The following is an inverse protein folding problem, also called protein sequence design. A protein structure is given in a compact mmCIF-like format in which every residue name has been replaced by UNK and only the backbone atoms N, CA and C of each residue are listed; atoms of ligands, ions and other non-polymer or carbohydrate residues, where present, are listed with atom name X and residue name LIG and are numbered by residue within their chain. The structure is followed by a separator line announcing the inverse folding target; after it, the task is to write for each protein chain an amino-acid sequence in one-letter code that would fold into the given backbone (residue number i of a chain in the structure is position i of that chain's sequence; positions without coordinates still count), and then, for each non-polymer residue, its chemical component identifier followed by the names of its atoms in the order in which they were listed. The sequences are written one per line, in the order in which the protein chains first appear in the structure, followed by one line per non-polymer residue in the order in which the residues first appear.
data_IF_490611349488
#
_entry.id   IF_490611349488
#
_cell.length_a   1.000
_cell.length_b   1.000
_cell.length_c   1.000
_cell.angle_alpha   90.00
_cell.angle_beta   90.00
_cell.angle_gamma   90.00
#
_symmetry.space_group_name_H-M   'P 1'
#
loop_
_entity.id
_entity.type
_entity.pdbx_description
1 polymer ?
#
# COMPACT_ATOMS: atom_id res chain seq x y z
N UNK A 1 -3.24 -5.54 12.32
CA UNK A 1 -2.08 -4.97 12.78
C UNK A 1 -2.51 -3.51 12.56
N UNK A 2 -1.88 -2.74 13.28
CA UNK A 2 -2.64 -1.37 13.61
C UNK A 2 -1.84 -0.21 12.77
N UNK A 3 -2.66 0.73 12.32
CA UNK A 3 -1.89 1.64 11.23
C UNK A 3 -2.22 3.12 11.86
N UNK A 4 -1.49 3.85 11.64
CA UNK A 4 -1.19 5.16 12.38
C UNK A 4 -0.69 6.29 11.20
N UNK A 5 -1.49 7.17 10.76
CA UNK A 5 -0.38 8.22 10.15
C UNK A 5 0.79 8.67 10.24
N UNK A 6 2.34 8.98 9.01
CA UNK A 6 2.97 9.39 9.69
C UNK A 6 3.36 10.28 10.70
N UNK A 7 2.35 11.85 10.05
CA UNK A 7 2.31 12.91 10.70
C UNK A 7 1.55 12.79 11.91
N UNK A 8 0.82 11.49 12.89
CA UNK A 8 0.71 11.14 14.10
C UNK A 8 1.93 10.59 14.66
N UNK A 9 3.25 10.59 14.33
CA UNK A 9 4.21 9.51 14.90
C UNK A 9 5.33 10.85 15.37
N UNK A 10 5.80 10.73 16.80
CA UNK A 10 6.22 11.72 17.57
C UNK A 10 7.79 11.20 17.28
N UNK A 11 8.34 11.79 16.47
CA UNK A 11 10.07 11.88 16.21
C UNK A 11 11.03 12.55 17.59
N UNK A 12 11.51 11.69 18.66
CA UNK A 12 12.41 12.59 19.77
C UNK A 12 13.47 13.11 19.01
N UNK A 13 14.17 14.25 19.55
CA UNK A 13 14.94 14.56 19.34
C UNK A 13 16.40 13.70 18.77
N UNK A 14 16.87 12.65 19.92
CA UNK A 14 17.52 11.90 19.62
C UNK A 14 17.78 11.16 18.35
N UNK A 15 16.62 10.76 17.36
CA UNK A 15 16.29 10.51 16.45
C UNK A 15 16.59 11.25 15.36
N UNK A 16 15.89 12.39 15.60
CA UNK A 16 15.83 13.97 14.89
C UNK A 16 17.40 13.89 14.07
N UNK A 17 18.06 14.04 15.20
CA UNK A 17 19.76 14.49 15.51
C UNK A 17 20.41 13.18 15.15
N UNK A 18 19.93 12.03 14.67
CA UNK A 18 20.94 10.84 14.30
C UNK A 18 20.68 10.41 12.86
N UNK A 19 22.16 9.90 12.55
CA UNK A 19 22.46 9.98 11.28
C UNK A 19 22.08 8.27 10.78
N UNK A 20 21.11 7.45 10.01
CA UNK A 20 21.20 6.55 9.72
C UNK A 20 22.30 5.75 9.07
N UNK A 21 22.48 4.79 9.47
CA UNK A 21 23.53 4.01 8.21
C UNK A 21 22.74 4.43 6.89
N UNK A 22 24.26 4.56 6.27
CA UNK A 22 23.52 4.45 4.94
C UNK A 22 23.25 3.28 3.91
N UNK A 23 23.68 2.10 4.71
CA UNK A 23 23.72 0.48 3.76
C UNK A 23 22.72 0.39 4.55
N UNK A 24 22.14 0.54 5.60
CA UNK A 24 20.61 -0.15 6.32
C UNK A 24 19.70 0.75 5.48
N UNK A 25 19.42 2.07 5.44
CA UNK A 25 19.10 2.96 5.01
C UNK A 25 18.64 2.58 3.17
N UNK A 26 19.43 2.43 2.55
CA UNK A 26 19.68 1.65 0.71
C UNK A 26 19.15 0.05 1.32
N UNK A 27 19.54 -0.36 1.91
CA UNK A 27 18.46 -1.93 2.13
C UNK A 27 17.04 -1.79 2.07
N UNK A 28 16.76 -0.83 3.25
CA UNK A 28 15.21 -0.52 3.55
C UNK A 28 14.63 -0.49 1.85
N UNK A 29 15.52 1.16 1.22
CA UNK A 29 14.98 1.72 -0.12
C UNK A 29 14.73 0.18 -1.02
N UNK A 30 15.14 -0.56 -1.29
CA UNK A 30 15.40 -1.31 -1.97
C UNK A 30 14.34 -2.33 -2.01
N UNK A 31 14.11 -2.80 -1.20
CA UNK A 31 13.38 -3.27 -0.40
C UNK A 31 12.05 -2.31 -0.58
N UNK A 32 11.78 -1.36 -0.52
CA UNK A 32 10.29 -0.83 -0.39
C UNK A 32 10.20 -0.70 -2.27
N UNK A 33 11.47 -0.28 -2.79
CA UNK A 33 10.83 -0.33 -4.46
C UNK A 33 10.92 -1.33 -4.93
N UNK A 34 11.29 -2.19 -4.61
CA UNK A 34 11.07 -3.80 -4.96
C UNK A 34 9.31 -4.18 -4.81
N UNK A 35 8.76 -4.04 -3.25
CA UNK A 35 7.96 -4.38 -2.69
C UNK A 35 6.77 -3.42 -2.69
N UNK A 36 6.59 -2.25 -2.22
CA UNK A 36 6.16 -1.69 -1.97
C UNK A 36 5.47 -1.81 -0.53
N UNK A 37 6.55 -2.45 0.18
CA UNK A 37 5.91 -2.87 2.20
C UNK A 37 7.17 -2.70 3.07
N UNK A 38 6.65 -2.49 3.83
CA UNK A 38 7.22 -2.29 4.86
C UNK A 38 7.47 -3.42 5.54
N UNK A 39 9.30 -3.67 5.53
CA UNK A 39 10.06 -5.04 5.87
C UNK A 39 10.39 -4.74 7.25
N UNK A 40 10.51 -4.12 7.89
CA UNK A 40 10.69 -3.57 9.43
C UNK A 40 9.60 -2.63 10.20
N UNK A 41 9.22 -3.40 10.97
CA UNK A 41 8.05 -2.32 12.00
C UNK A 41 8.36 -1.01 12.53
N UNK A 42 7.67 -0.04 12.07
CA UNK A 42 7.74 1.16 13.33
C UNK A 42 7.02 1.05 14.55
N UNK A 43 7.60 1.25 15.65
CA UNK A 43 7.60 0.91 17.01
C UNK A 43 7.17 2.00 17.80
N UNK A 44 5.82 1.88 18.25
CA UNK A 44 5.83 3.53 18.83
C UNK A 44 5.37 2.95 20.70
N UNK A 45 5.54 4.04 21.13
CA UNK A 45 4.76 3.91 22.39
C UNK A 45 3.59 3.78 22.47
N UNK A 46 2.47 4.09 23.87
CA UNK A 46 1.43 4.57 23.65
C UNK A 46 0.92 6.17 23.38
N UNK A 47 2.00 7.16 23.72
CA UNK A 47 2.12 8.58 23.66
C UNK A 47 2.62 8.84 21.86
N UNK A 48 2.56 7.87 21.11
CA UNK A 48 3.24 7.86 19.91
C UNK A 48 4.58 7.88 19.49
N UNK A 49 5.65 8.27 20.72
CA UNK A 49 6.65 8.55 20.33
C UNK A 49 7.62 7.08 20.19
N UNK A 50 7.99 7.20 18.64
CA UNK A 50 8.97 6.26 17.90
C UNK A 50 9.78 5.75 19.36
N UNK A 51 9.87 4.36 19.23
CA UNK A 51 10.60 3.60 19.88
C UNK A 51 11.60 2.86 19.16
N UNK A 52 11.43 2.19 17.73
CA UNK A 52 12.42 1.45 17.08
C UNK A 52 11.76 1.68 15.67
N UNK A 53 12.72 1.39 14.67
CA UNK A 53 11.78 1.92 13.17
C UNK A 53 11.96 3.16 12.16
N UNK A 54 12.75 3.66 12.54
CA UNK A 54 13.29 5.27 12.14
C UNK A 54 13.91 5.15 10.76
N UNK A 55 14.38 4.00 10.06
CA UNK A 55 14.60 3.78 8.74
C UNK A 55 13.61 3.58 8.05
N UNK A 56 12.31 2.66 8.28
CA UNK A 56 11.40 2.91 7.93
C UNK A 56 10.30 4.14 7.70
N UNK A 57 10.99 4.89 8.43
CA UNK A 57 9.60 5.73 8.58
C UNK A 57 10.33 6.74 7.95
N UNK A 58 11.56 6.93 7.63
CA UNK A 58 12.30 7.66 6.63
C UNK A 58 11.74 8.02 5.11
N UNK A 59 11.95 6.10 5.06
CA UNK A 59 11.55 5.74 3.73
C UNK A 59 10.11 6.05 3.39
N UNK A 60 9.23 5.55 4.49
CA UNK A 60 7.71 6.02 4.00
C UNK A 60 7.71 7.20 3.56
N UNK A 61 8.37 8.18 4.57
CA UNK A 61 8.90 9.84 4.19
C UNK A 61 9.10 9.85 3.25
N UNK A 62 9.92 9.65 2.72
CA UNK A 62 10.62 10.37 1.57
C UNK A 62 9.24 9.44 0.19
N UNK A 63 9.02 8.54 0.27
CA UNK A 63 7.73 8.17 -0.64
C UNK A 63 6.71 8.90 -0.71
N UNK A 64 5.88 9.75 0.29
CA UNK A 64 5.22 10.26 0.24
C UNK A 64 3.79 9.46 0.95
N UNK A 65 3.95 8.12 1.79
CA UNK A 65 3.06 7.39 2.00
C UNK A 65 2.66 7.96 3.32
N UNK A 66 0.79 8.18 3.14
CA UNK A 66 0.36 8.62 4.66
C UNK A 66 0.47 8.17 6.09
N UNK A 67 0.29 6.54 5.48
CA UNK A 67 0.08 6.13 6.63
C UNK A 67 1.08 4.73 6.93
N UNK A 68 0.97 4.57 7.86
CA UNK A 68 2.23 3.11 8.33
C UNK A 68 1.53 2.26 9.21
N UNK A 69 1.96 1.10 8.42
CA UNK A 69 1.68 -0.13 9.89
C UNK A 69 2.22 -0.20 10.93
N UNK A 70 1.97 0.20 12.29
CA UNK A 70 2.55 0.11 13.37
C UNK A 70 2.74 -0.68 14.58
N UNK A 71 3.44 -1.21 15.53
CA UNK A 71 3.21 -1.63 16.34
C UNK A 71 3.96 -0.92 17.89
N UNK A 72 2.48 -0.84 18.40
CA UNK A 72 2.67 -0.48 19.92
C UNK A 72 3.42 -1.49 21.05
N UNK A 73 4.32 -0.77 21.72
CA UNK A 73 4.70 -1.49 22.94
C UNK A 73 5.64 -0.23 24.03
N UNK A 74 5.11 -0.80 25.37
CA UNK A 74 5.60 -0.27 26.08
C UNK A 74 7.07 -0.43 26.68
N UNK A 75 7.39 -1.63 25.97
CA UNK A 75 8.85 -2.03 26.13
C UNK A 75 9.77 -1.67 24.68
N UNK A 76 11.15 -1.17 25.60
CA UNK A 76 12.30 -1.15 24.57
C UNK A 76 13.16 -2.72 24.51
N UNK A 77 12.86 -3.42 23.21
CA UNK A 77 13.41 -4.31 22.94
C UNK A 77 15.03 -4.42 22.39
N UNK A 78 15.81 -4.46 22.49
CA UNK A 78 16.88 -4.73 22.21
C UNK A 78 16.97 -4.39 20.17
N UNK A 79 16.39 -5.18 19.68
CA UNK A 79 16.11 -5.60 18.34
C UNK A 79 14.40 -6.23 18.21
N UNK A 80 14.67 -5.37 17.29
CA UNK A 80 12.87 -6.11 16.55
C UNK A 80 13.19 -7.19 15.63
N UNK A 81 12.32 -8.01 15.31
CA UNK A 81 12.78 -9.09 13.98
C UNK A 81 12.06 -7.98 12.69
N UNK A 82 12.59 -8.41 11.60
CA UNK A 82 12.28 -7.81 10.59
C UNK A 82 11.28 -8.52 9.69
N UNK A 83 10.49 -8.47 8.75
CA UNK A 83 9.63 -9.52 7.62
C UNK A 83 10.87 -10.16 7.27
N UNK A 84 10.26 -11.21 6.72
CA UNK A 84 11.55 -11.74 6.06
C UNK A 84 10.70 -11.49 4.57
N UNK A 85 11.32 -11.14 3.80
CA UNK A 85 11.28 -10.44 2.30
C UNK A 85 11.34 -11.46 1.30
N UNK A 86 12.12 -12.88 1.58
CA UNK A 86 12.14 -13.54 0.49
C UNK A 86 11.06 -14.54 0.17
N UNK A 87 10.01 -14.31 1.56
CA UNK A 87 8.23 -15.14 1.24
C UNK A 87 7.66 -14.13 0.51
N UNK A 88 7.87 -13.00 0.20
CA UNK A 88 7.03 -12.05 -0.44
C UNK A 88 7.32 -12.51 -2.21
N UNK A 89 5.85 -12.54 -2.60
CA UNK A 89 6.12 -13.07 -3.75
C UNK A 89 6.03 -11.79 -4.63
N UNK A 90 6.50 -11.35 -6.13
CA UNK A 90 6.36 -10.74 -7.05
C UNK A 90 4.83 -11.22 -7.58
N UNK A 91 4.11 -10.07 -7.61
CA UNK A 91 2.63 -10.84 -7.92
C UNK A 91 2.48 -10.46 -9.74
N UNK A 92 3.02 -11.32 -10.47
CA UNK A 92 2.40 -11.52 -11.99
C UNK A 92 1.50 -10.82 -12.40
N UNK A 93 0.41 -9.94 -12.14
CA UNK A 93 -0.07 -9.28 -12.92
C UNK A 93 0.53 -7.74 -13.32
N UNK A 94 1.81 -7.49 -12.56
CA UNK A 94 2.62 -6.45 -12.62
C UNK A 94 3.69 -6.56 -14.20
N UNK A 95 3.58 -7.84 -14.50
CA UNK A 95 4.22 -8.41 -16.64
C UNK A 95 3.39 -8.94 -17.20
N UNK A 96 2.77 -8.87 -16.80
CA UNK A 96 1.41 -9.46 -17.57
C UNK A 96 0.47 -8.67 -18.39
N UNK A 97 -0.14 -8.91 -19.41
CA UNK A 97 -1.57 -8.53 -19.69
C UNK A 97 -2.41 -8.17 -18.89
N UNK A 98 -2.81 -6.80 -18.38
CA UNK A 98 -3.71 -7.19 -17.08
C UNK A 98 -4.94 -5.71 -17.44
N UNK A 99 -6.13 -6.06 -17.33
CA UNK A 99 -7.42 -4.69 -17.19
C UNK A 99 -7.20 -4.57 -15.94
N UNK A 100 -7.08 -3.05 -15.98
CA UNK A 100 -7.63 -2.08 -14.95
C UNK A 100 -8.60 -1.42 -14.74
N UNK A 101 -8.98 -1.37 -13.51
CA UNK A 101 -10.68 -0.44 -13.45
C UNK A 101 -9.74 0.68 -12.80
N UNK A 102 -10.32 1.77 -13.01
CA UNK A 102 -10.38 3.02 -12.26
C UNK A 102 -11.72 4.14 -12.14
N UNK A 103 -11.86 3.96 -10.67
CA UNK A 103 -13.13 4.59 -10.16
C UNK A 103 -12.87 5.68 -8.85
N UNK A 104 -14.06 6.25 -8.68
CA UNK A 104 -14.29 7.08 -6.98
C UNK A 104 -15.22 6.58 -6.25
N UNK A 105 -15.03 6.54 -4.95
CA UNK A 105 -15.94 5.82 -4.05
C UNK A 105 -17.41 6.84 -4.70
N UNK A 106 -18.76 6.88 -4.28
CA UNK A 106 -19.70 7.63 -4.36
C UNK A 106 -20.01 8.28 -3.51
N UNK A 107 -19.36 8.25 -2.24
CA UNK A 107 -19.75 9.10 -1.13
C UNK A 107 -18.54 9.64 -0.69
N UNK A 108 -17.63 9.53 -1.51
CA UNK A 108 -16.02 9.69 -1.00
C UNK A 108 -16.31 11.68 -1.08
N UNK A 109 -15.71 12.62 -0.11
CA UNK A 109 -15.58 13.60 -0.43
C UNK A 109 -14.09 14.39 -1.17
N UNK A 110 -13.17 13.37 -1.19
CA UNK A 110 -12.50 13.55 -1.83
C UNK A 110 -12.37 14.18 -3.12
N UNK A 111 -12.95 13.00 -4.32
CA UNK A 111 -13.02 12.61 -5.35
C UNK A 111 -11.86 11.92 -5.92
N UNK A 112 -11.62 11.75 -4.96
CA UNK A 112 -9.82 10.84 -5.23
C UNK A 112 -10.01 9.35 -6.64
N UNK A 113 -9.92 9.36 -7.40
CA UNK A 113 -9.65 8.25 -8.25
C UNK A 113 -8.49 7.29 -7.81
N UNK A 114 -8.92 6.01 -7.73
CA UNK A 114 -7.92 4.59 -7.30
C UNK A 114 -7.93 4.02 -8.70
N UNK A 115 -7.03 3.09 -8.63
CA UNK A 115 -7.11 1.73 -9.31
C UNK A 115 -7.10 0.33 -9.12
N UNK A 116 -7.78 -0.92 -9.30
CA UNK A 116 -8.21 -2.07 -9.27
C UNK A 116 -8.10 -2.80 -10.30
N UNK A 117 -7.59 -4.16 -10.28
CA UNK A 117 -7.03 -4.89 -11.61
C UNK A 117 -8.33 -5.78 -11.70
N UNK A 118 -8.61 -6.32 -12.46
CA UNK A 118 -9.24 -7.47 -12.86
C UNK A 118 -8.56 -8.78 -12.34
N UNK A 119 -9.13 -9.66 -12.15
CA UNK A 119 -8.60 -11.35 -11.78
C UNK A 119 -7.99 -11.26 -13.64
N UNK A 120 -7.16 -12.39 -13.31
CA UNK A 120 -6.74 -13.25 -14.91
C UNK A 120 -8.25 -13.78 -15.52
N UNK A 121 -8.45 -14.80 -14.78
CA UNK A 121 -9.22 -15.90 -14.85
C UNK A 121 -10.92 -14.71 -15.08
N UNK A 122 -11.28 -14.05 -15.03
CA UNK A 122 -12.41 -13.33 -15.82
C UNK A 122 -11.99 -12.41 -16.70
N UNK A 123 -10.87 -11.59 -16.88
CA UNK A 123 -10.69 -11.20 -18.50
C UNK A 123 -10.39 -12.19 -19.48
N UNK A 124 -9.94 -13.75 -19.11
CA UNK A 124 -9.93 -14.60 -20.46
C UNK A 124 -11.50 -14.89 -20.53
N UNK A 125 -12.52 -14.64 -19.23
CA UNK A 125 -14.03 -14.90 -19.45
C UNK A 125 -14.96 -13.54 -20.24
N UNK A 126 -14.04 -12.84 -20.36
CA UNK A 126 -14.81 -11.35 -21.45
C UNK A 126 -14.82 -10.67 -19.77
N UNK A 127 -15.13 -10.89 -18.84
CA UNK A 127 -15.82 -10.03 -17.62
C UNK A 127 -15.77 -8.51 -18.53
N UNK A 128 -14.79 -8.11 -18.91
CA UNK A 128 -15.12 -6.39 -18.94
C UNK A 128 -15.94 -6.57 -19.97
N UNK A 129 -16.54 -7.24 -20.90
CA UNK A 129 -17.30 -6.86 -21.96
C UNK A 129 -19.14 -6.34 -21.26
N UNK A 130 -19.22 -4.96 -21.83
CA UNK A 130 -20.03 -4.45 -21.39
C UNK A 130 -20.09 -3.72 -19.97
N UNK A 131 -19.18 -3.84 -19.77
CA UNK A 131 -18.77 -2.75 -18.72
C UNK A 131 -18.42 -1.29 -19.02
N UNK A 132 -19.04 -0.05 -18.41
CA UNK A 132 -18.97 1.32 -18.87
C UNK A 132 -18.50 1.83 -18.19
N UNK A 133 -18.05 3.29 -18.28
CA UNK A 133 -17.99 4.29 -17.77
C UNK A 133 -19.13 4.78 -16.67
N UNK A 134 -19.42 5.36 -15.41
CA UNK A 134 -20.26 5.27 -14.55
C UNK A 134 -20.97 4.03 -14.43
N UNK A 135 -20.75 2.68 -14.52
CA UNK A 135 -21.36 1.88 -14.03
C UNK A 135 -20.51 1.28 -12.43
N UNK A 136 -21.40 0.80 -11.47
CA UNK A 136 -21.01 0.59 -10.56
C UNK A 136 -20.38 -0.65 -9.85
N UNK A 137 -19.20 -1.15 -9.30
CA UNK A 137 -18.72 -2.35 -8.90
C UNK A 137 -18.20 -2.18 -7.39
N UNK A 138 -17.99 -3.58 -7.05
CA UNK A 138 -17.78 -3.70 -5.71
C UNK A 138 -15.94 -3.93 -6.22
N UNK A 139 -15.19 -3.72 -5.03
CA UNK A 139 -13.72 -3.58 -5.00
C UNK A 139 -13.30 -3.74 -3.40
N UNK A 140 -11.86 -4.25 -3.84
CA UNK A 140 -11.16 -4.63 -2.43
C UNK A 140 -10.28 -3.61 -1.95
N UNK A 141 -10.78 -3.12 -0.55
CA UNK A 141 -9.97 -1.75 -0.14
C UNK A 141 -9.49 -2.06 1.13
N UNK A 142 -8.79 -1.13 1.65
CA UNK A 142 -8.80 -1.48 2.95
C UNK A 142 -9.33 -1.36 4.25
N UNK A 143 -10.44 -1.26 3.49
CA UNK A 143 -11.36 -1.00 4.95
C UNK A 143 -12.88 -2.08 4.53
N UNK A 144 -12.21 -3.02 3.41
CA UNK A 144 -12.89 -3.85 2.89
C UNK A 144 -13.66 -3.96 1.57
N UNK A 145 -14.97 -4.75 1.79
CA UNK A 145 -15.32 -4.48 0.10
C UNK A 145 -16.01 -2.84 -0.32
N UNK A 146 -16.33 -2.41 -0.80
CA UNK A 146 -16.58 -1.30 -0.79
C UNK A 146 -17.26 -0.94 -2.49
N UNK A 147 -18.12 -0.29 -3.17
CA UNK A 147 -18.37 0.30 -3.80
C UNK A 147 -17.70 1.19 -4.55
N UNK A 148 -17.28 1.50 -5.88
CA UNK A 148 -16.95 2.51 -7.07
C UNK A 148 -17.90 2.54 -8.42
N UNK A 149 -17.68 3.90 -8.26
CA UNK A 149 -17.79 4.29 -9.90
C UNK A 149 -17.24 4.49 -10.61
N UNK A 150 -17.26 3.60 -12.01
CA UNK A 150 -15.80 3.11 -13.09
C UNK A 150 -15.80 5.22 -13.87
N UNK A 151 -14.72 5.63 -13.97
CA UNK A 151 -14.30 6.60 -14.52
C UNK A 151 -13.02 5.95 -15.54
N UNK A 152 -12.39 4.99 -15.77
CA UNK A 152 -11.77 4.40 -16.85
C UNK A 152 -11.66 2.75 -16.78
N UNK A 153 -11.10 2.17 -17.88
CA UNK A 153 -11.05 1.02 -17.95
C UNK A 153 -9.88 0.76 -18.88
N UNK A 154 -8.65 -0.25 -18.75
CA UNK A 154 -7.69 0.01 -19.40
C UNK A 154 -6.94 -1.33 -19.72
N UNK A 155 -6.16 -1.59 -20.93
CA UNK A 155 -5.44 -2.80 -20.85
C UNK A 155 -4.16 -2.63 -20.84
N UNK A 156 -3.19 -3.30 -19.84
CA UNK A 156 -1.90 -3.12 -19.94
C UNK A 156 -1.05 -4.03 -19.68
N UNK A 157 -0.09 -4.41 -20.60
CA UNK A 157 1.22 -4.95 -20.65
C UNK A 157 2.23 -4.90 -19.57
N UNK A 158 2.31 -3.93 -18.72
CA UNK A 158 2.70 -3.39 -17.38
C UNK A 158 1.85 -2.76 -16.19
N UNK A 159 2.46 -3.02 -15.23
CA UNK A 159 1.27 -2.41 -13.86
C UNK A 159 1.68 -0.54 -14.07
N UNK A 160 1.02 0.26 -14.51
CA UNK A 160 0.71 1.53 -14.53
C UNK A 160 1.31 2.26 -13.55
N UNK A 161 1.53 1.78 -11.89
CA UNK A 161 1.73 2.27 -11.01
C UNK A 161 2.39 1.21 -9.89
N UNK A 162 3.53 1.98 -9.58
CA UNK A 162 4.33 1.35 -8.91
C UNK A 162 4.10 0.20 -7.41
N UNK A 163 2.52 0.83 -6.57
CA UNK A 163 2.34 0.62 -5.62
C UNK A 163 1.42 -1.16 -5.79
N UNK A 164 1.03 -1.96 -4.55
CA UNK A 164 0.48 -2.75 -4.93
C UNK A 164 -1.15 -2.60 -4.99
N UNK A 165 -1.81 -3.23 -6.83
CA UNK A 165 -3.07 -2.69 -6.88
C UNK A 165 -3.84 -4.47 -6.28
N UNK A 166 -5.08 -3.51 -5.74
CA UNK A 166 -6.14 -4.38 -5.36
C UNK A 166 -6.79 -4.95 -5.96
N UNK A 167 -7.93 -5.92 -5.81
CA UNK A 167 -8.83 -6.58 -7.27
C UNK A 167 -10.05 -5.95 -7.10
N UNK A 168 -11.03 -6.15 -8.37
CA UNK A 168 -12.11 -6.05 -8.75
C UNK A 168 -12.94 -7.26 -7.84
N UNK A 169 -13.70 -7.16 -7.34
CA UNK A 169 -14.50 -8.42 -6.90
C UNK A 169 -15.73 -9.00 -7.33
N UNK A 170 -16.82 -7.41 -7.64
CA UNK A 170 -17.65 -8.18 -8.53
C UNK A 170 -18.50 -7.21 -9.29
N UNK A 171 -19.72 -7.24 -9.98
CA UNK A 171 -20.47 -5.91 -10.68
C UNK A 171 -21.31 -5.75 -9.59
N UNK A 172 -22.08 -4.54 -9.73
CA UNK A 172 -23.25 -4.63 -8.79
C UNK A 172 -23.97 -4.85 -10.09
N UNK A 173 -25.13 -6.11 -10.28
CA UNK A 173 -26.36 -5.57 -11.10
C UNK A 173 -27.44 -5.06 -10.43
#
# INVERSE_FOLDING_TARGET
MRRMKLADIKISETFANSIPSEEKLNECRNNWNQWHRQDRFIVVNPDNVLIDGYIMYLVLKENNVEEAEIKISTRRKKRWYRKNVEDWNVPHYRDEATTYVYGVHPNSKSGKEFMWRVPKSWSELGWEDGLNIGDEILVTTKFGIKPVVITKIELSDKCPINMPVKRVVKRIN
#
